data_IF_399586916856
#
_entry.id   IF_399586916856
#
_cell.length_a   1.000
_cell.length_b   1.000
_cell.length_c   1.000
_cell.angle_alpha   90.00
_cell.angle_beta   90.00
_cell.angle_gamma   90.00
#
_symmetry.space_group_name_H-M   'P 1'
#
loop_
_entity.id
_entity.type
_entity.pdbx_description
1 polymer ?
#
# COMPACT_ATOMS: atom_id res chain seq x y z
N UNK A 1 10.98 39.51 -22.54
CA UNK A 1 10.78 38.71 -21.15
C UNK A 1 11.65 39.31 -20.66
N UNK A 2 11.73 39.49 -19.48
CA UNK A 2 12.98 40.14 -18.21
C UNK A 2 13.28 38.81 -18.41
N UNK A 3 14.80 39.12 -17.73
CA UNK A 3 15.72 38.15 -17.40
C UNK A 3 15.22 37.80 -15.38
N UNK A 4 14.46 38.06 -15.43
CA UNK A 4 13.97 37.64 -13.81
C UNK A 4 13.01 36.44 -13.94
N UNK A 5 12.23 36.69 -14.81
CA UNK A 5 11.25 35.47 -15.09
C UNK A 5 11.85 34.44 -15.26
N UNK A 6 12.52 34.59 -16.11
CA UNK A 6 13.17 33.17 -16.18
C UNK A 6 14.21 32.15 -15.29
N UNK A 7 14.97 33.17 -14.12
CA UNK A 7 15.45 32.92 -13.04
C UNK A 7 14.58 32.64 -12.17
N UNK A 8 13.28 33.03 -11.79
CA UNK A 8 12.00 32.15 -11.18
C UNK A 8 12.06 31.04 -11.53
N UNK A 9 11.94 30.51 -12.64
CA UNK A 9 11.21 29.36 -13.23
C UNK A 9 12.44 28.07 -13.32
N UNK A 10 13.81 28.80 -13.10
CA UNK A 10 14.66 27.94 -12.97
C UNK A 10 14.73 27.60 -11.93
N UNK A 11 14.94 28.14 -10.67
CA UNK A 11 14.99 27.74 -9.48
C UNK A 11 14.21 26.83 -8.79
N UNK A 12 12.71 27.22 -9.02
CA UNK A 12 11.95 26.34 -8.95
C UNK A 12 12.10 25.13 -9.44
N UNK A 13 12.52 24.71 -10.77
CA UNK A 13 12.59 23.30 -11.11
C UNK A 13 13.69 22.64 -10.42
N UNK A 14 14.74 23.56 -10.23
CA UNK A 14 16.25 22.59 -9.70
C UNK A 14 15.59 22.21 -8.01
N UNK A 15 14.69 23.38 -7.39
CA UNK A 15 14.52 22.51 -6.36
C UNK A 15 13.57 21.61 -5.76
N UNK A 16 12.69 21.29 -7.25
CA UNK A 16 11.83 20.28 -7.27
C UNK A 16 12.66 19.21 -7.32
N UNK A 17 13.84 18.99 -8.40
CA UNK A 17 14.69 17.90 -9.22
C UNK A 17 15.30 17.57 -7.65
N UNK A 18 16.15 18.16 -6.92
CA UNK A 18 16.76 18.30 -5.96
C UNK A 18 16.14 17.18 -5.12
N UNK A 19 14.43 17.72 -4.31
CA UNK A 19 14.22 16.89 -3.49
C UNK A 19 13.59 15.72 -4.04
N UNK A 20 13.43 15.49 -4.94
CA UNK A 20 13.10 13.98 -5.74
C UNK A 20 14.36 13.12 -5.38
N UNK A 21 15.51 13.71 -6.20
CA UNK A 21 16.54 12.81 -5.94
C UNK A 21 17.08 12.38 -4.47
N UNK A 22 16.95 13.19 -3.19
CA UNK A 22 16.98 13.08 -1.82
C UNK A 22 15.99 12.27 -1.52
N UNK A 23 15.02 11.80 -1.74
CA UNK A 23 13.58 10.94 -1.65
C UNK A 23 14.46 9.57 -2.07
N UNK A 24 14.69 9.57 -3.43
CA UNK A 24 15.34 7.97 -3.99
C UNK A 24 16.77 7.90 -3.72
N UNK A 25 17.54 8.78 -2.62
CA UNK A 25 18.98 8.13 -2.56
C UNK A 25 18.31 7.82 -0.64
N UNK A 26 17.32 8.23 0.05
CA UNK A 26 17.22 7.65 1.08
C UNK A 26 16.03 6.57 1.09
N UNK A 27 15.84 6.10 0.24
CA UNK A 27 14.94 5.30 -0.23
C UNK A 27 16.32 3.77 -0.88
N UNK A 28 17.12 3.79 -1.74
CA UNK A 28 18.20 3.34 -2.04
C UNK A 28 19.20 2.77 -0.52
N UNK A 29 19.00 3.68 0.26
CA UNK A 29 20.12 3.03 1.30
C UNK A 29 19.31 2.56 2.47
N UNK A 30 18.12 2.02 2.45
CA UNK A 30 17.22 1.39 3.26
C UNK A 30 16.87 0.00 2.48
N UNK A 31 17.00 -0.09 1.15
CA UNK A 31 16.88 -1.17 0.82
C UNK A 31 18.36 -2.10 0.61
N UNK A 32 19.37 -1.20 0.36
CA UNK A 32 20.61 -2.14 0.49
C UNK A 32 21.58 -2.28 1.60
N UNK A 33 21.07 -1.94 2.96
CA UNK A 33 21.41 -2.24 4.01
C UNK A 33 20.78 -3.52 4.02
N UNK A 34 19.31 -4.12 3.97
CA UNK A 34 18.14 -5.46 4.01
C UNK A 34 18.76 -5.98 2.46
N UNK A 35 19.01 -5.82 1.39
CA UNK A 35 19.72 -6.76 0.66
C UNK A 35 21.34 -6.84 1.18
N UNK A 36 22.32 -6.29 1.65
CA UNK A 36 23.61 -7.05 2.29
C UNK A 36 23.60 -7.91 3.31
N UNK A 37 22.67 -7.27 4.36
CA UNK A 37 22.37 -8.61 5.13
C UNK A 37 21.76 -10.13 4.61
N UNK A 38 20.89 -9.60 3.37
CA UNK A 38 20.00 -10.86 3.02
C UNK A 38 21.59 -11.69 1.80
N UNK A 39 22.66 -10.81 1.80
CA UNK A 39 23.70 -11.89 0.36
C UNK A 39 24.79 -12.90 1.69
N UNK A 40 24.83 -12.03 2.92
CA UNK A 40 25.72 -12.61 3.45
C UNK A 40 25.30 -14.23 4.40
N UNK A 41 24.25 -14.26 4.41
CA UNK A 41 23.52 -15.20 5.37
C UNK A 41 23.51 -16.27 4.38
N UNK A 42 23.41 -16.71 3.37
CA UNK A 42 23.29 -17.83 2.17
C UNK A 42 24.41 -17.77 1.38
N UNK A 43 25.35 -18.11 1.87
CA UNK A 43 26.85 -18.64 1.74
C UNK A 43 26.95 -19.88 2.63
N UNK A 44 26.50 -21.10 2.33
CA UNK A 44 26.43 -22.45 2.44
C UNK A 44 24.73 -22.71 3.72
N UNK A 45 23.83 -23.69 2.74
CA UNK A 45 23.78 -24.81 3.51
C UNK A 45 23.04 -25.69 2.24
N UNK A 46 23.68 -26.49 2.42
CA UNK A 46 23.09 -28.10 0.92
C UNK A 46 21.85 -28.78 1.44
N UNK A 47 21.38 -28.99 -0.20
CA UNK A 47 19.84 -29.50 -0.17
C UNK A 47 19.89 -30.91 0.82
N UNK A 48 19.16 -31.23 2.13
CA UNK A 48 18.73 -32.06 2.61
C UNK A 48 17.70 -31.94 3.90
N UNK A 49 17.06 -32.24 3.29
CA UNK A 49 16.03 -32.18 4.50
C UNK A 49 15.68 -32.10 5.96
N UNK A 50 15.24 -30.63 6.32
CA UNK A 50 15.50 -30.30 7.66
C UNK A 50 14.25 -30.31 8.13
N UNK A 51 13.58 -31.30 8.85
CA UNK A 51 12.12 -30.91 9.70
C UNK A 51 12.60 -29.46 10.01
N UNK A 52 11.69 -28.71 9.57
CA UNK A 52 11.94 -27.15 10.00
C UNK A 52 11.37 -27.40 11.71
N UNK A 53 12.38 -26.93 12.48
CA UNK A 53 12.27 -26.59 14.18
C UNK A 53 10.46 -25.64 14.04
N UNK A 54 9.68 -26.08 14.71
CA UNK A 54 8.46 -25.69 14.97
C UNK A 54 7.98 -24.14 15.23
N UNK A 55 9.74 -24.13 16.59
CA UNK A 55 9.90 -22.57 16.43
C UNK A 55 10.46 -21.42 15.44
N UNK A 56 10.79 -22.11 14.57
CA UNK A 56 11.52 -20.92 12.87
C UNK A 56 10.28 -20.93 12.50
N UNK A 57 9.12 -22.36 12.15
CA UNK A 57 8.31 -21.87 11.41
C UNK A 57 7.43 -20.88 11.81
N UNK A 58 6.69 -20.77 13.29
CA UNK A 58 6.18 -19.96 13.93
C UNK A 58 6.29 -19.00 13.53
N UNK A 59 7.93 -18.56 14.09
CA UNK A 59 8.77 -16.96 14.24
C UNK A 59 8.76 -16.43 12.48
N UNK A 60 8.72 -17.40 11.68
CA UNK A 60 8.47 -16.35 9.79
C UNK A 60 7.17 -16.35 9.85
N UNK A 61 6.15 -17.40 10.34
CA UNK A 61 4.65 -17.18 9.82
C UNK A 61 4.33 -15.58 10.69
N UNK A 62 4.98 -15.65 11.62
CA UNK A 62 4.53 -14.38 12.82
C UNK A 62 5.06 -12.99 11.80
N UNK A 63 5.94 -13.13 11.17
CA UNK A 63 6.59 -12.18 10.53
C UNK A 63 6.10 -11.77 9.42
N UNK A 64 5.22 -12.98 8.58
CA UNK A 64 4.47 -12.64 7.40
C UNK A 64 3.21 -12.08 7.68
N UNK A 65 2.53 -12.19 9.02
CA UNK A 65 1.63 -11.59 9.26
C UNK A 65 1.51 -10.43 9.30
N UNK A 66 2.76 -10.06 10.34
CA UNK A 66 2.83 -8.55 10.92
C UNK A 66 3.55 -7.49 9.51
N UNK A 67 4.14 -8.30 8.73
CA UNK A 67 4.40 -7.51 7.32
C UNK A 67 3.06 -7.56 6.95
N UNK A 68 1.69 -8.06 6.60
CA UNK A 68 0.81 -7.95 5.69
C UNK A 68 -0.44 -7.20 6.57
N UNK A 69 -0.19 -7.00 7.66
CA UNK A 69 -0.82 -6.40 8.66
C UNK A 69 -0.46 -4.77 8.01
N UNK A 70 0.68 -4.60 8.55
CA UNK A 70 1.55 -2.98 8.46
C UNK A 70 1.60 -2.55 7.09
N UNK A 71 1.50 -3.75 5.99
CA UNK A 71 1.07 -2.85 4.20
C UNK A 71 -0.01 -2.68 4.30
N UNK A 72 -1.13 -3.36 4.95
CA UNK A 72 -2.34 -3.58 4.30
C UNK A 72 -3.17 -1.91 5.41
N UNK A 73 -2.57 -2.17 6.72
CA UNK A 73 -3.05 -0.65 7.02
C UNK A 73 -2.53 0.80 6.62
N UNK A 74 -1.50 0.53 6.41
CA UNK A 74 -0.99 1.49 5.56
C UNK A 74 -1.61 2.16 3.80
N UNK A 75 -1.48 1.22 3.34
CA UNK A 75 -2.59 1.38 1.94
C UNK A 75 -4.11 1.54 2.44
N UNK A 76 -4.49 1.37 2.87
CA UNK A 76 -6.04 1.62 3.63
C UNK A 76 -6.15 2.82 4.15
N UNK A 77 -5.30 3.24 5.29
CA UNK A 77 -5.22 4.56 5.84
C UNK A 77 -4.87 5.76 4.68
N UNK A 78 -4.15 5.36 3.76
CA UNK A 78 -3.75 6.35 2.86
C UNK A 78 -4.50 6.83 1.82
N UNK A 79 -5.73 5.49 1.37
CA UNK A 79 -6.55 5.43 0.78
C UNK A 79 -7.80 6.27 1.27
N UNK A 80 -8.03 5.74 2.35
CA UNK A 80 -9.62 6.34 2.98
C UNK A 80 -8.60 8.08 3.34
N UNK A 81 -7.80 8.18 3.96
CA UNK A 81 -7.64 9.69 3.93
C UNK A 81 -7.73 10.35 2.32
N UNK A 82 -6.61 9.69 1.17
CA UNK A 82 -7.04 10.74 -0.20
C UNK A 82 -8.72 10.59 -0.66
N UNK A 83 -8.76 9.53 -0.43
CA UNK A 83 -10.74 9.38 -0.81
C UNK A 83 -11.81 10.06 -0.11
N UNK A 84 -11.23 10.91 1.78
CA UNK A 84 -12.16 11.88 1.72
C UNK A 84 -11.98 13.36 1.49
N UNK A 85 -11.30 13.64 0.43
CA UNK A 85 -10.97 14.78 -0.27
C UNK A 85 -12.26 15.07 -1.38
N UNK A 86 -13.14 13.20 -1.51
CA UNK A 86 -14.23 13.35 -2.81
C UNK A 86 -14.91 13.45 -1.86
N UNK A 87 -16.36 14.89 -2.84
CA UNK A 87 -17.44 15.02 -1.78
C UNK A 87 -18.12 14.61 -3.05
N UNK A 88 -17.50 14.40 -4.40
CA UNK A 88 -19.11 13.52 -5.88
C UNK A 88 -17.68 12.77 -6.28
N UNK A 89 -18.49 11.95 -7.42
CA UNK A 89 -17.64 11.12 -8.15
C UNK A 89 -16.66 11.46 -8.98
N UNK A 90 -15.39 11.11 -9.10
CA UNK A 90 -14.15 12.38 -9.86
C UNK A 90 -13.07 11.21 -10.59
N UNK A 91 -12.82 11.69 -11.57
CA UNK A 91 -11.88 11.00 -12.35
C UNK A 91 -10.25 10.52 -11.64
N UNK A 92 -10.12 11.23 -10.50
CA UNK A 92 -8.87 10.48 -9.65
C UNK A 92 -9.13 10.25 -8.40
N UNK A 93 -10.44 9.71 -7.91
CA UNK A 93 -11.06 9.15 -7.40
C UNK A 93 -11.15 7.74 -8.02
N UNK A 94 -11.78 7.25 -9.64
CA UNK A 94 -11.24 6.14 -10.25
C UNK A 94 -9.80 5.36 -10.19
N UNK A 95 -9.10 6.94 -10.11
CA UNK A 95 -7.75 6.46 -10.33
C UNK A 95 -6.78 5.90 -8.81
N UNK A 96 -7.23 6.50 -8.07
CA UNK A 96 -6.95 6.52 -6.52
C UNK A 96 -7.67 4.83 -6.10
N UNK A 97 -8.99 4.63 -6.67
CA UNK A 97 -9.31 2.87 -6.28
C UNK A 97 -8.73 2.09 -7.23
N UNK A 98 -7.94 2.35 -8.26
CA UNK A 98 -7.01 1.75 -8.97
C UNK A 98 -5.87 1.00 -8.65
N UNK A 99 -4.87 2.56 -8.41
CA UNK A 99 -3.89 2.59 -7.47
C UNK A 99 -3.58 1.37 -6.39
N UNK A 100 -4.47 1.53 -5.42
CA UNK A 100 -4.87 0.42 -4.03
C UNK A 100 -5.26 -0.56 -4.54
N UNK A 101 -6.11 -0.83 -5.47
CA UNK A 101 -6.65 -1.88 -5.80
C UNK A 101 -4.86 -2.78 -6.32
N UNK A 102 -4.60 -2.13 -7.02
CA UNK A 102 -3.05 -2.91 -7.68
C UNK A 102 -2.26 -3.11 -6.88
N UNK A 103 -2.13 -2.06 -5.60
CA UNK A 103 -1.10 -2.59 -4.50
C UNK A 103 -1.52 -4.13 -3.40
N UNK A 104 -3.06 -4.14 -3.68
CA UNK A 104 -3.59 -4.93 -2.90
C UNK A 104 -3.30 -6.35 -3.64
N UNK A 105 -3.48 -6.39 -4.63
CA UNK A 105 -3.15 -7.54 -5.32
C UNK A 105 -1.81 -8.07 -6.00
N UNK A 106 -0.77 -7.31 -5.71
CA UNK A 106 0.31 -7.25 -5.57
C UNK A 106 1.01 -8.36 -4.32
N UNK A 107 0.07 -7.94 -2.96
CA UNK A 107 0.64 -8.65 -1.68
C UNK A 107 0.77 -10.15 -1.45
N UNK A 108 1.77 -10.42 -0.70
CA UNK A 108 1.31 -11.80 -0.39
C UNK A 108 0.52 -12.28 0.76
N UNK A 109 -0.37 -12.84 1.05
CA UNK A 109 -1.76 -12.70 1.93
C UNK A 109 -1.69 -14.09 2.75
N UNK A 110 -1.40 -13.86 3.64
CA UNK A 110 -1.46 -14.96 4.97
C UNK A 110 -2.48 -15.97 4.86
N UNK A 111 -2.89 -16.58 4.92
CA UNK A 111 -4.52 -17.61 5.38
C UNK A 111 -5.09 -16.87 6.02
N UNK A 112 -4.69 -16.44 7.15
CA UNK A 112 -5.47 -16.10 8.17
C UNK A 112 -6.40 -14.66 7.65
N UNK A 113 -5.83 -14.03 6.42
CA UNK A 113 -6.49 -12.85 6.10
C UNK A 113 -6.56 -12.89 4.61
N UNK A 114 -7.21 -13.77 4.44
CA UNK A 114 -7.44 -13.89 2.96
C UNK A 114 -9.28 -13.52 2.79
N UNK A 115 -10.06 -14.01 3.93
CA UNK A 115 -11.06 -13.18 3.94
C UNK A 115 -11.30 -11.55 3.80
N UNK A 116 -10.03 -10.86 4.75
CA UNK A 116 -9.85 -9.79 4.95
C UNK A 116 -9.35 -8.97 3.31
N UNK A 117 -8.64 -9.81 2.95
CA UNK A 117 -7.80 -9.50 1.36
C UNK A 117 -9.04 -9.30 0.82
N UNK A 118 -10.23 -10.28 0.68
CA UNK A 118 -11.09 -10.63 -0.56
C UNK A 118 -12.06 -9.21 -0.14
N UNK A 119 -12.20 -8.94 1.18
CA UNK A 119 -13.49 -7.63 1.57
C UNK A 119 -13.01 -6.35 0.80
N UNK A 120 -11.33 -6.00 1.10
CA UNK A 120 -11.04 -5.04 0.60
C UNK A 120 -10.73 -5.09 -0.71
N UNK A 121 -11.10 -6.04 -1.76
CA UNK A 121 -10.90 -5.85 -3.45
C UNK A 121 -12.27 -5.82 -3.71
N UNK A 122 -13.20 -6.35 -3.08
CA UNK A 122 -14.59 -6.29 -3.14
C UNK A 122 -15.34 -5.10 -3.06
N UNK A 123 -14.77 -4.17 -1.70
CA UNK A 123 -15.37 -3.21 -1.73
C UNK A 123 -15.14 -2.04 -2.34
N UNK A 124 -13.51 -2.41 -3.04
CA UNK A 124 -13.06 -1.72 -3.79
C UNK A 124 -13.72 -1.58 -4.88
N UNK A 125 -14.06 -2.55 -5.55
CA UNK A 125 -14.69 -2.88 -7.13
C UNK A 125 -16.12 -2.43 -6.66
N UNK A 126 -17.04 -2.00 -5.71
CA UNK A 126 -18.34 -1.85 -5.35
C UNK A 126 -18.25 -0.45 -5.75
N UNK A 127 -17.20 0.20 -4.90
CA UNK A 127 -16.97 1.78 -4.95
C UNK A 127 -16.68 2.14 -6.52
N UNK A 128 -15.45 1.07 -7.00
CA UNK A 128 -15.33 1.76 -8.42
C UNK A 128 -16.85 1.59 -9.17
N UNK A 129 -17.34 0.46 -9.08
CA UNK A 129 -18.17 1.05 -9.97
C UNK A 129 -19.68 1.94 -9.46
N UNK A 130 -19.86 2.32 -8.34
CA UNK A 130 -20.29 3.46 -7.47
C UNK A 130 -19.97 4.39 -8.25
N UNK A 131 -18.64 5.15 -8.48
CA UNK A 131 -17.88 6.11 -8.81
C UNK A 131 -17.75 6.47 -10.44
N UNK A 132 -18.09 5.23 -11.02
CA UNK A 132 -17.71 5.27 -12.32
C UNK A 132 -18.97 5.33 -13.48
N UNK A 133 -20.16 5.05 -12.67
CA UNK A 133 -21.65 5.43 -13.08
C UNK A 133 -22.79 6.27 -12.19
N UNK A 134 -21.94 7.46 -11.15
CA UNK A 134 -22.30 7.73 -10.25
C UNK A 134 -23.60 7.26 -9.94
N UNK A 135 -23.71 6.52 -9.11
CA UNK A 135 -24.43 5.62 -8.50
C UNK A 135 -24.22 5.59 -6.97
N UNK A 136 -25.72 6.44 -6.83
CA UNK A 136 -25.72 6.78 -4.92
C UNK A 136 -25.50 5.54 -4.05
N UNK A 137 -26.48 4.44 -4.50
CA UNK A 137 -27.26 3.49 -3.83
C UNK A 137 -25.64 2.62 -3.40
N UNK A 138 -25.10 2.47 -4.74
CA UNK A 138 -23.58 1.68 -4.85
C UNK A 138 -22.73 1.97 -4.12
N UNK A 139 -22.89 3.49 -3.84
CA UNK A 139 -21.55 4.61 -3.14
C UNK A 139 -22.10 4.09 -1.59
N UNK A 140 -23.09 4.26 -1.11
CA UNK A 140 -23.61 3.67 0.47
C UNK A 140 -23.11 2.07 0.65
N UNK A 141 -23.31 1.33 -0.22
CA UNK A 141 -23.15 0.21 -0.34
C UNK A 141 -21.73 0.05 0.25
N UNK A 142 -20.84 1.00 -0.49
CA UNK A 142 -19.60 0.82 -0.31
C UNK A 142 -18.85 1.22 0.91
N UNK A 143 -20.19 2.64 1.04
CA UNK A 143 -19.31 2.88 2.32
C UNK A 143 -19.96 1.93 3.51
N UNK A 144 -20.87 1.44 3.80
CA UNK A 144 -21.55 0.17 4.78
C UNK A 144 -20.11 -1.31 4.48
N UNK A 145 -19.66 -1.12 2.99
CA UNK A 145 -18.54 -2.44 3.37
C UNK A 145 -17.31 -1.61 4.22
N UNK A 146 -16.95 -0.54 3.70
CA UNK A 146 -15.73 -0.16 4.61
C UNK A 146 -15.94 0.14 6.22
N UNK A 147 -17.32 0.22 6.63
CA UNK A 147 -17.50 0.63 7.91
C UNK A 147 -17.55 -0.88 8.67
N UNK A 148 -17.82 -2.09 7.74
CA UNK A 148 -18.25 -3.57 8.45
C UNK A 148 -16.52 -4.33 8.56
N UNK A 149 -15.73 -3.79 7.78
CA UNK A 149 -14.36 -3.88 7.44
C UNK A 149 -13.86 -3.53 8.51
N UNK A 150 -13.70 -1.99 8.71
CA UNK A 150 -13.44 -1.11 10.05
C UNK A 150 -13.42 -1.83 11.34
N UNK A 151 -14.85 -2.17 11.42
CA UNK A 151 -15.18 -2.69 12.52
C UNK A 151 -14.76 -3.89 13.13
N UNK A 152 -14.58 -4.86 12.32
CA UNK A 152 -14.40 -6.27 12.27
C UNK A 152 -12.71 -6.35 12.49
N UNK A 153 -11.68 -5.60 11.68
CA UNK A 153 -10.45 -5.55 11.85
C UNK A 153 -10.31 -3.79 12.62
N UNK A 154 -10.37 -3.35 13.43
CA UNK A 154 -10.24 -2.53 14.43
C UNK A 154 -8.94 -1.93 14.45
N UNK A 155 -7.74 -3.08 13.69
CA UNK A 155 -6.20 -2.80 14.16
C UNK A 155 -5.65 -1.55 12.47
N UNK A 156 -7.14 -1.56 11.72
CA UNK A 156 -6.89 -0.80 10.55
C UNK A 156 -6.91 0.63 10.74
N UNK A 157 -8.03 1.12 12.04
CA UNK A 157 -8.34 2.09 12.36
C UNK A 157 -7.35 2.38 13.96
N UNK A 158 -6.51 1.85 13.97
CA UNK A 158 -5.14 2.69 14.98
C UNK A 158 -4.37 2.96 14.13
#
# INVERSE_FOLDING_TARGET
>A
MTNNEQFVKAHWTQAIVLGIVAILAVTWTVISEEINIAKDKHQGVVLGETVADNKTAEKDKNEQILTYQNSVKNIINDYLTERARFDKPHQNWLFLIKNVKSKLLTMSVPNEYKELHLQLATTLDVEWQAVNKADDEKLRAADDGWDQILKKYFWLNK
#
